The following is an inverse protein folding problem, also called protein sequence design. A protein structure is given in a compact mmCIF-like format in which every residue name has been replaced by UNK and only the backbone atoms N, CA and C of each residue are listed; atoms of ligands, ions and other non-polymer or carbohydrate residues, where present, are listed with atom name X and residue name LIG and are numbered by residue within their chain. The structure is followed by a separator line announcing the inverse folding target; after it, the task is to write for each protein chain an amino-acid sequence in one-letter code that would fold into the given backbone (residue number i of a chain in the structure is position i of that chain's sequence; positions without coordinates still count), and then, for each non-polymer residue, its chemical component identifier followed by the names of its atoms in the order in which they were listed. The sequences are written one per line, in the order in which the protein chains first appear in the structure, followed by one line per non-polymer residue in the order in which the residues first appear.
data_IF_312062136054
#
_entry.id   IF_312062136054
#
_cell.length_a   1.000
_cell.length_b   1.000
_cell.length_c   1.000
_cell.angle_alpha   90.00
_cell.angle_beta   90.00
_cell.angle_gamma   90.00
#
_symmetry.space_group_name_H-M   'P 1'
#
loop_
_entity.id
_entity.type
_entity.pdbx_description
1 polymer ?
#
# COMPACT_ATOMS: atom_id res chain seq x y z
N UNK A 1 -25.74 -24.44 -10.63
CA UNK A 1 -24.59 -23.68 -9.44
C UNK A 1 -25.01 -22.36 -9.42
N UNK A 2 -26.09 -22.10 -8.17
CA UNK A 2 -26.85 -20.47 -8.13
C UNK A 2 -25.66 -20.07 -6.68
N UNK A 3 -25.11 -19.13 -7.43
CA UNK A 3 -24.63 -18.02 -6.68
C UNK A 3 -25.36 -17.49 -5.82
N UNK A 4 -26.12 -17.34 -4.57
CA UNK A 4 -27.11 -16.39 -3.81
C UNK A 4 -26.05 -15.10 -3.69
N UNK A 5 -26.03 -14.35 -4.31
CA UNK A 5 -26.00 -13.12 -3.92
C UNK A 5 -26.77 -12.23 -3.06
N UNK A 6 -26.59 -12.16 -1.57
CA UNK A 6 -27.97 -11.64 -1.03
C UNK A 6 -27.81 -9.84 -1.35
N UNK A 7 -28.53 -9.54 -2.09
CA UNK A 7 -28.44 -8.20 -2.51
C UNK A 7 -29.25 -7.28 -1.20
N UNK A 8 -28.31 -7.02 -0.89
CA UNK A 8 -28.81 -4.96 -0.75
C UNK A 8 -28.13 -4.74 -1.74
N UNK A 9 -28.94 -4.13 -2.85
CA UNK A 9 -28.84 -3.56 -3.88
C UNK A 9 -27.99 -1.79 -3.36
N UNK A 10 -26.96 -2.07 -2.91
CA UNK A 10 -26.29 -0.74 -2.47
C UNK A 10 -25.90 -0.16 -3.91
N UNK A 11 -27.03 0.70 -4.40
CA UNK A 11 -26.31 1.37 -5.93
C UNK A 11 -24.60 1.80 -5.81
N UNK A 12 -24.66 0.98 -6.41
CA UNK A 12 -22.45 1.29 -6.62
C UNK A 12 -23.05 2.10 -7.92
N UNK A 13 -22.42 3.65 -7.56
CA UNK A 13 -22.42 5.14 -8.08
C UNK A 13 -21.54 4.52 -8.86
N UNK A 14 -20.18 3.64 -8.94
CA UNK A 14 -19.02 3.49 -9.57
C UNK A 14 -18.15 4.14 -9.47
N UNK A 15 -18.00 4.86 -8.17
CA UNK A 15 -17.13 5.72 -8.10
C UNK A 15 -15.69 4.50 -7.70
N UNK A 16 -14.51 5.06 -8.85
CA UNK A 16 -13.25 4.56 -8.54
C UNK A 16 -12.30 5.26 -7.89
N UNK A 17 -11.29 4.70 -6.59
CA UNK A 17 -10.25 5.41 -6.08
C UNK A 17 -9.26 4.33 -6.27
N UNK A 18 -8.07 4.93 -6.83
CA UNK A 18 -6.64 4.52 -6.53
C UNK A 18 -5.85 4.65 -5.71
N UNK A 19 -5.22 4.38 -5.29
CA UNK A 19 -4.36 4.68 -4.32
C UNK A 19 -3.21 4.24 -4.34
N UNK A 20 -1.45 4.49 -3.64
CA UNK A 20 -0.18 4.54 -3.90
C UNK A 20 -0.12 4.22 -2.21
N UNK A 21 1.05 3.10 -1.92
CA UNK A 21 1.75 3.03 -0.90
C UNK A 21 3.14 2.64 -1.20
N UNK A 22 4.06 2.98 -0.50
CA UNK A 22 5.39 2.42 -0.78
C UNK A 22 5.52 2.12 1.09
N UNK A 23 6.32 1.03 0.93
CA UNK A 23 6.89 0.43 2.02
C UNK A 23 8.82 0.49 1.67
N UNK A 24 9.34 1.02 2.26
CA UNK A 24 10.85 0.72 2.15
C UNK A 24 11.28 -0.33 3.25
N UNK A 25 11.88 -1.18 2.81
CA UNK A 25 12.81 -2.24 3.62
C UNK A 25 14.36 -2.00 4.19
N UNK A 26 14.67 -2.43 5.15
CA UNK A 26 15.61 -2.34 5.39
C UNK A 26 16.03 -3.99 6.04
N UNK A 27 16.20 -4.36 5.88
CA UNK A 27 16.91 -5.85 6.30
C UNK A 27 15.61 -6.98 6.90
N UNK A 28 15.20 -6.51 8.35
CA UNK A 28 14.16 -7.24 9.03
C UNK A 28 13.06 -6.16 9.37
N UNK A 29 13.30 -5.12 9.04
CA UNK A 29 12.18 -3.63 9.29
C UNK A 29 11.20 -3.41 7.88
N UNK A 30 10.65 -2.51 8.27
CA UNK A 30 9.63 -1.92 7.10
C UNK A 30 9.43 -0.62 7.94
N UNK A 31 9.70 0.76 7.30
CA UNK A 31 9.30 2.06 7.14
C UNK A 31 7.64 2.12 7.41
N UNK A 32 7.08 2.40 8.21
CA UNK A 32 5.40 2.77 8.43
C UNK A 32 5.28 3.75 9.03
N UNK A 33 4.31 4.75 8.44
CA UNK A 33 3.83 6.04 8.63
C UNK A 33 2.51 5.65 9.59
N UNK A 34 2.80 6.81 10.55
CA UNK A 34 1.90 6.40 11.91
C UNK A 34 1.34 7.33 11.54
N UNK A 35 -0.10 7.24 10.82
CA UNK A 35 -0.74 8.33 10.52
C UNK A 35 -2.15 8.84 11.95
N UNK A 36 -1.43 10.17 12.17
CA UNK A 36 -2.59 10.98 13.34
C UNK A 36 -3.58 11.72 12.65
N UNK A 37 -3.26 12.20 11.65
CA UNK A 37 -4.15 13.80 11.12
C UNK A 37 -5.32 13.59 10.64
N UNK A 38 -6.10 12.61 10.52
CA UNK A 38 -7.63 12.49 9.60
C UNK A 38 -8.42 12.54 10.42
N UNK A 39 -9.13 13.49 10.30
CA UNK A 39 -10.46 13.94 11.31
C UNK A 39 -11.73 12.51 11.11
N UNK A 40 -11.40 11.45 10.31
CA UNK A 40 -12.40 10.75 9.49
C UNK A 40 -11.93 9.29 9.50
N UNK A 41 -10.63 9.18 10.06
CA UNK A 41 -10.03 7.74 10.41
C UNK A 41 -9.44 7.65 11.77
N UNK A 42 -9.35 6.61 12.33
CA UNK A 42 -8.88 6.19 13.45
C UNK A 42 -7.10 6.26 13.21
N UNK A 43 -5.83 6.46 13.91
CA UNK A 43 -5.17 6.78 14.17
C UNK A 43 -4.46 5.19 13.74
N UNK A 44 -3.56 5.27 12.52
CA UNK A 44 -3.39 3.64 12.15
C UNK A 44 -1.74 3.41 11.30
N UNK A 45 -1.09 2.19 11.34
CA UNK A 45 0.22 2.45 10.46
C UNK A 45 -0.28 2.23 8.67
N UNK A 46 0.15 3.03 8.12
CA UNK A 46 0.36 2.69 6.70
C UNK A 46 1.89 2.65 5.84
N UNK A 47 1.78 2.63 4.90
CA UNK A 47 2.41 3.03 4.10
C UNK A 47 2.94 4.63 3.54
N UNK A 48 3.79 4.84 2.85
CA UNK A 48 3.74 6.57 2.77
C UNK A 48 3.14 6.32 1.15
N UNK A 49 2.17 7.13 0.96
CA UNK A 49 1.41 7.22 -0.28
C UNK A 49 0.38 8.12 -0.54
N UNK A 50 -0.51 7.52 -1.67
CA UNK A 50 -2.01 8.57 -1.43
C UNK A 50 -2.81 8.35 -2.66
N UNK A 51 -3.52 9.43 -3.02
CA UNK A 51 -4.73 9.50 -3.85
C UNK A 51 -4.22 9.84 -5.59
N UNK A 52 -4.14 9.14 -6.01
CA UNK A 52 -4.05 9.59 -7.76
C UNK A 52 -4.67 11.39 -7.59
N UNK A 53 -3.41 11.40 -8.97
CA UNK A 53 -4.05 12.90 -9.76
C UNK A 53 -4.58 12.22 -11.09
N UNK A 54 -6.02 13.71 -11.38
CA UNK A 54 -6.05 13.46 -12.64
C UNK A 54 -5.31 13.04 -13.54
N UNK A 55 -4.06 13.11 -13.72
CA UNK A 55 -2.86 13.32 -14.37
C UNK A 55 -1.97 11.63 -14.61
N UNK A 56 -2.37 11.20 -13.15
CA UNK A 56 -1.50 9.93 -12.97
C UNK A 56 -2.20 8.74 -13.10
N UNK A 57 -3.48 8.70 -13.67
CA UNK A 57 -4.56 7.85 -13.65
C UNK A 57 -4.13 6.13 -14.34
N UNK A 58 -3.03 6.91 -15.55
CA UNK A 58 -2.11 5.05 -16.22
C UNK A 58 -0.74 5.65 -15.72
N UNK A 59 -0.48 6.37 -14.29
CA UNK A 59 1.01 6.08 -14.22
C UNK A 59 1.44 5.83 -12.59
N UNK A 60 1.14 4.68 -11.95
CA UNK A 60 1.04 4.57 -10.42
C UNK A 60 2.39 4.65 -9.86
N UNK A 61 3.42 4.89 -10.81
CA UNK A 61 4.86 5.33 -10.43
C UNK A 61 4.71 6.84 -10.04
N UNK A 62 4.46 7.58 -11.22
CA UNK A 62 4.46 8.94 -11.15
C UNK A 62 3.73 9.36 -9.49
N UNK A 63 2.28 8.78 -9.52
CA UNK A 63 1.87 8.95 -8.44
C UNK A 63 2.76 8.56 -6.90
N UNK A 64 3.30 7.25 -6.84
CA UNK A 64 3.81 7.04 -5.86
C UNK A 64 5.09 8.02 -5.52
N UNK A 65 5.94 8.09 -6.37
CA UNK A 65 7.15 9.10 -6.56
C UNK A 65 6.72 10.54 -6.00
N UNK A 66 5.42 11.30 -6.66
CA UNK A 66 5.14 12.41 -6.06
C UNK A 66 4.65 12.27 -4.39
N UNK A 67 4.44 11.26 -3.90
CA UNK A 67 3.42 11.31 -2.66
C UNK A 67 4.69 11.02 -1.89
N UNK A 68 6.10 10.08 -1.79
CA UNK A 68 6.99 9.95 -1.35
C UNK A 68 7.72 11.38 -1.24
N UNK A 69 7.98 12.21 -2.02
CA UNK A 69 8.47 13.45 -2.35
C UNK A 69 7.71 14.66 -1.17
N UNK A 70 6.62 14.66 -1.36
CA UNK A 70 5.63 15.45 -0.74
C UNK A 70 5.68 15.18 1.00
N UNK A 71 5.78 14.01 1.07
CA UNK A 71 5.72 13.45 2.97
C UNK A 71 6.88 13.52 3.31
N UNK A 72 8.45 13.02 2.32
CA UNK A 72 9.60 12.87 3.01
C UNK A 72 10.57 13.22 2.59
N UNK A 73 10.42 14.29 1.14
CA UNK A 73 11.34 15.11 0.12
C UNK A 73 12.30 14.15 -0.40
N UNK A 74 11.84 12.60 -0.19
CA UNK A 74 13.30 11.83 -0.55
C UNK A 74 12.58 11.68 -2.41
N UNK A 75 13.93 11.71 -2.86
CA UNK A 75 13.75 11.39 -4.56
C UNK A 75 13.92 9.73 -5.12
N UNK A 76 13.27 9.96 -6.27
CA UNK A 76 14.01 8.48 -6.56
C UNK A 76 15.04 7.49 -6.54
N UNK A 77 16.19 8.85 -7.09
CA UNK A 77 17.65 8.70 -6.86
C UNK A 77 18.00 8.41 -5.45
N UNK A 78 17.36 8.28 -4.24
CA UNK A 78 17.27 7.98 -3.41
C UNK A 78 16.89 6.49 -2.52
N UNK A 79 16.11 5.65 -3.52
CA UNK A 79 16.09 4.41 -3.73
C UNK A 79 16.43 3.52 -4.69
N UNK A 80 16.37 2.39 -4.26
CA UNK A 80 16.80 1.30 -4.79
C UNK A 80 15.76 -0.08 -5.23
N UNK A 81 15.67 -0.61 -5.99
CA UNK A 81 14.67 -1.87 -6.29
C UNK A 81 13.44 -1.08 -6.56
N UNK A 82 13.08 0.11 -6.71
CA UNK A 82 11.26 0.45 -6.53
C UNK A 82 10.47 0.04 -7.08
N UNK A 83 9.70 -1.44 -6.95
CA UNK A 83 9.02 -2.35 -7.69
C UNK A 83 7.67 -2.06 -7.42
N UNK A 84 6.97 -2.01 -8.06
CA UNK A 84 4.85 -2.43 -7.92
C UNK A 84 5.02 -3.98 -7.88
N UNK A 85 5.06 -4.34 -6.41
CA UNK A 85 4.38 -6.02 -5.76
C UNK A 85 3.03 -6.07 -5.64
N UNK A 86 1.94 -5.18 -5.61
CA UNK A 86 0.96 -5.38 -5.38
C UNK A 86 -0.25 -4.83 -6.00
N UNK A 87 -1.53 -5.65 -6.59
CA UNK A 87 -2.19 -4.65 -6.95
C UNK A 87 -3.49 -5.11 -6.37
N UNK A 88 -3.99 -4.13 -5.72
CA UNK A 88 -5.76 -4.56 -4.95
C UNK A 88 -6.41 -4.24 -5.45
N UNK A 89 -7.81 -4.92 -5.22
CA UNK A 89 -9.09 -4.36 -5.33
C UNK A 89 -10.16 -4.64 -4.43
N UNK A 90 -10.51 -3.89 -3.58
CA UNK A 90 -11.76 -3.75 -2.62
C UNK A 90 -12.80 -2.85 -3.18
N UNK A 91 -14.16 -3.39 -2.74
CA UNK A 91 -15.71 -2.77 -2.46
C UNK A 91 -15.40 -2.54 -1.19
N UNK A 92 -16.24 -1.21 -0.45
CA UNK A 92 -16.19 -0.99 0.44
C UNK A 92 -17.39 0.10 0.46
N UNK A 93 -18.06 0.36 1.24
CA UNK A 93 -19.05 1.96 1.32
C UNK A 93 -19.16 2.93 -0.07
N UNK A 94 -19.89 2.10 -0.75
CA UNK A 94 -20.31 2.37 -2.57
C UNK A 94 -18.99 2.43 -3.19
N UNK A 95 -17.59 2.15 -3.09
CA UNK A 95 -16.24 2.55 -3.59
C UNK A 95 -15.93 1.50 -3.98
N UNK A 96 -15.31 1.49 -5.33
CA UNK A 96 -13.71 0.48 -5.51
C UNK A 96 -12.95 1.17 -5.33
N UNK A 97 -11.72 0.65 -4.42
CA UNK A 97 -10.58 1.06 -4.38
C UNK A 97 -9.70 0.30 -4.74
N UNK A 98 -9.02 0.47 -5.54
CA UNK A 98 -7.68 -0.07 -6.31
C UNK A 98 -6.36 0.96 -5.49
N UNK A 99 -5.46 -0.43 -4.74
CA UNK A 99 -4.02 0.17 -4.09
C UNK A 99 -3.12 -0.50 -5.00
N UNK A 100 -2.29 -0.08 -5.25
CA UNK A 100 -0.56 -0.37 -5.61
C UNK A 100 0.19 -0.17 -4.74
N UNK A 101 0.76 -0.72 -4.09
CA UNK A 101 1.89 -1.62 -2.74
C UNK A 101 3.32 -1.30 -4.05
N UNK A 102 3.97 -0.51 -3.37
CA UNK A 102 5.32 -0.66 -3.96
C UNK A 102 6.35 -1.10 -2.98
N UNK A 103 7.42 -1.68 -3.77
CA UNK A 103 8.64 -1.97 -2.33
C UNK A 103 9.95 -1.29 -3.01
N UNK A 104 10.49 -0.81 -1.66
CA UNK A 104 12.03 -0.08 -2.16
C UNK A 104 13.18 -0.15 -1.09
N UNK A 105 14.10 -0.36 -1.26
CA UNK A 105 15.17 -0.16 -0.22
C UNK A 105 15.75 1.31 -0.27
N UNK A 106 16.70 1.64 0.32
CA UNK A 106 16.96 3.08 1.04
C UNK A 106 18.35 2.52 0.17
N UNK A 107 19.09 3.65 -0.45
CA UNK A 107 20.66 3.74 -1.02
C UNK A 107 21.31 3.98 0.47
N UNK A 108 22.44 3.83 0.67
CA UNK A 108 23.42 4.05 1.68
C UNK A 108 23.36 5.50 2.06
N UNK A 109 23.15 5.61 3.65
CA UNK A 109 23.26 7.64 3.72
C UNK A 109 22.45 8.05 3.56
N UNK A 110 21.57 7.55 3.00
CA UNK A 110 20.11 8.30 3.14
C UNK A 110 19.44 8.47 4.53
N UNK A 111 18.93 9.08 5.35
CA UNK A 111 18.15 9.58 6.17
C UNK A 111 17.17 10.59 6.28
N UNK A 112 15.93 9.69 6.10
CA UNK A 112 14.73 9.94 5.95
C UNK A 112 14.17 11.25 7.67
N UNK A 113 13.14 11.80 7.40
CA UNK A 113 12.57 12.75 8.67
C UNK A 113 11.80 11.89 9.93
N UNK A 114 12.10 11.85 10.75
CA UNK A 114 11.28 11.42 11.87
C UNK A 114 9.81 11.57 11.55
N UNK A 115 9.33 12.93 10.90
CA UNK A 115 8.02 13.13 11.25
C UNK A 115 7.77 13.71 9.62
N UNK A 116 6.39 13.54 9.11
CA UNK A 116 6.07 14.26 8.00
C UNK A 116 4.78 15.27 7.99
N UNK A 117 3.92 15.50 7.08
CA UNK A 117 3.02 16.49 7.42
C UNK A 117 1.43 15.03 8.17
N UNK A 118 1.66 14.34 7.51
CA UNK A 118 0.45 13.24 7.76
C UNK A 118 0.74 12.42 8.78
N UNK A 119 1.55 12.43 10.04
CA UNK A 119 2.35 11.65 10.82
C UNK A 119 4.09 11.67 11.27
N UNK A 120 4.46 10.27 11.77
CA UNK A 120 5.64 10.04 12.16
C UNK A 120 5.83 9.04 11.81
N UNK A 121 7.05 8.61 10.64
CA UNK A 121 8.06 8.03 10.28
C UNK A 121 8.15 7.13 11.36
N UNK A 122 8.53 5.57 11.31
CA UNK A 122 8.88 4.60 12.10
C UNK A 122 9.54 3.52 11.63
N UNK A 123 10.54 3.15 11.91
CA UNK A 123 11.18 1.44 10.81
C UNK A 123 10.94 0.24 12.43
N UNK A 124 9.81 0.06 11.97
CA UNK A 124 9.25 -1.22 12.49
C UNK A 124 9.32 -2.46 12.31
N UNK A 125 10.17 -3.20 13.48
CA UNK A 125 10.59 -4.66 12.97
C UNK A 125 9.26 -5.66 12.18
N UNK A 126 9.62 -6.45 11.35
CA UNK A 126 8.64 -7.43 10.51
C UNK A 126 8.19 -8.00 11.43
N UNK A 127 8.38 -8.87 12.76
CA UNK A 127 8.08 -9.29 13.72
C UNK A 127 6.56 -8.82 14.59
N UNK A 128 6.89 -7.46 14.57
CA UNK A 128 6.08 -6.88 15.22
C UNK A 128 4.95 -5.96 14.28
N UNK A 129 4.74 -6.68 12.73
CA UNK A 129 3.52 -6.06 11.84
C UNK A 129 2.77 -6.95 12.48
N UNK A 130 2.16 -7.77 12.44
CA UNK A 130 0.81 -8.21 12.75
C UNK A 130 0.02 -7.88 14.32
N UNK A 131 0.95 -6.96 15.11
CA UNK A 131 0.56 -6.11 16.17
C UNK A 131 0.19 -4.75 15.62
N UNK A 132 0.30 -4.95 14.68
CA UNK A 132 -0.06 -3.11 14.09
C UNK A 132 -1.65 -2.53 13.71
N UNK A 133 -2.18 -1.85 14.12
CA UNK A 133 -3.60 -1.34 13.61
C UNK A 133 -3.16 -0.57 12.23
N UNK A 134 -3.47 -1.67 11.20
CA UNK A 134 -4.02 -1.09 10.20
C UNK A 134 -4.90 -1.11 9.04
N UNK A 135 -5.04 -0.33 7.93
CA UNK A 135 -5.90 -0.39 6.99
C UNK A 135 -5.80 -1.88 6.39
N UNK A 136 -7.34 -2.59 6.31
CA UNK A 136 -7.44 -4.01 6.28
C UNK A 136 -6.62 -4.65 5.15
N UNK A 137 -6.75 -4.17 4.10
CA UNK A 137 -6.11 -4.59 2.87
C UNK A 137 -4.46 -4.31 2.96
N UNK A 138 -4.09 -3.32 3.47
CA UNK A 138 -2.53 -2.69 3.84
C UNK A 138 -2.01 -4.29 4.74
N UNK A 139 -2.90 -4.07 5.95
CA UNK A 139 -2.52 -5.45 6.53
C UNK A 139 -2.46 -7.24 6.03
N UNK A 140 -3.23 -7.34 5.06
CA UNK A 140 -3.37 -8.56 4.13
C UNK A 140 -2.13 -8.78 3.51
N UNK A 141 -1.96 -7.47 2.66
CA UNK A 141 -0.81 -7.07 1.47
C UNK A 141 0.55 -7.47 2.70
N UNK A 142 0.92 -7.11 3.40
CA UNK A 142 2.28 -7.48 5.04
C UNK A 142 1.83 -8.32 5.31
N UNK A 143 1.23 -9.04 5.33
CA UNK A 143 0.66 -10.53 6.16
C UNK A 143 1.47 -11.51 4.83
N UNK A 144 0.88 -11.29 3.57
CA UNK A 144 0.85 -12.34 2.54
C UNK A 144 2.77 -11.40 1.78
N UNK A 145 3.23 -10.56 1.96
CA UNK A 145 4.68 -10.05 1.48
C UNK A 145 6.09 -11.46 2.65
N UNK A 146 5.32 -10.96 4.19
CA UNK A 146 5.90 -11.32 5.14
C UNK A 146 6.30 -12.76 4.68
N UNK A 147 5.09 -13.65 4.69
CA UNK A 147 5.38 -15.38 4.64
C UNK A 147 5.46 -15.66 2.74
N UNK A 148 5.57 -14.67 1.50
CA UNK A 148 6.01 -15.32 0.80
C UNK A 148 6.35 -14.63 -0.15
N UNK A 149 6.24 -13.41 -0.18
CA UNK A 149 6.36 -12.28 -1.43
C UNK A 149 7.54 -11.83 -1.34
N UNK A 150 8.30 -11.51 -0.16
CA UNK A 150 9.84 -10.67 0.30
C UNK A 150 10.96 -12.37 -0.54
N UNK A 151 10.55 -13.32 -0.26
CA UNK A 151 11.26 -14.05 -1.32
C UNK A 151 11.22 -14.52 -2.32
N UNK A 152 10.36 -13.58 -3.43
CA UNK A 152 9.99 -13.51 -4.89
C UNK A 152 10.26 -12.47 -5.43
N UNK A 153 10.28 -12.48 -6.49
CA UNK A 153 10.14 -11.22 -7.59
C UNK A 153 9.00 -11.12 -8.20
N UNK A 154 7.54 -11.55 -7.89
CA UNK A 154 6.29 -11.56 -8.25
C UNK A 154 5.62 -10.50 -7.80
N UNK A 155 5.00 -9.92 -9.22
CA UNK A 155 3.77 -9.13 -9.22
C UNK A 155 2.64 -10.00 -8.58
N UNK A 156 1.64 -9.09 -7.77
CA UNK A 156 0.25 -10.29 -6.82
C UNK A 156 -0.92 -9.19 -7.21
N UNK A 157 -2.23 -9.84 -7.77
CA UNK A 157 -2.95 -9.17 -7.72
C UNK A 157 -4.04 -9.91 -6.73
N UNK A 158 -4.83 -9.27 -5.57
CA UNK A 158 -5.44 -9.71 -4.78
C UNK A 158 -7.19 -8.80 -4.75
N UNK A 159 -7.52 -9.45 -4.47
CA UNK A 159 -9.38 -9.30 -3.98
C UNK A 159 -9.40 -9.52 -2.50
N UNK A 160 -10.02 -7.68 -2.34
CA UNK A 160 -10.30 -7.95 -0.26
C UNK A 160 -11.93 -8.38 -0.28
N UNK A 161 -12.13 -9.34 0.58
CA UNK A 161 -13.56 -9.37 0.88
C UNK A 161 -13.41 -9.21 2.66
N UNK A 162 -14.73 -9.63 2.90
CA UNK A 162 -15.40 -9.67 4.38
C UNK A 162 -14.16 -11.13 5.00
N UNK A 163 -14.07 -12.14 4.22
CA UNK A 163 -13.22 -12.73 4.40
C UNK A 163 -11.53 -13.19 3.97
N UNK A 164 -11.33 -11.99 3.83
CA UNK A 164 -9.72 -11.70 3.57
C UNK A 164 -9.27 -11.47 2.60
N UNK A 165 -8.24 -11.28 1.84
CA UNK A 165 -7.62 -11.22 0.76
C UNK A 165 -7.41 -12.49 -0.39
N UNK A 166 -8.04 -12.69 -1.06
CA UNK A 166 -7.28 -13.45 -1.91
C UNK A 166 -5.86 -13.34 -3.11
N UNK A 167 -4.84 -13.56 -3.28
CA UNK A 167 -3.79 -13.23 -3.90
C UNK A 167 -3.78 -14.31 -5.04
N UNK A 168 -2.96 -13.81 -6.35
CA UNK A 168 -2.75 -14.37 -7.57
C UNK A 168 -1.64 -13.94 -8.43
N UNK A 169 -0.63 -14.52 -8.69
CA UNK A 169 0.50 -14.13 -8.96
C UNK A 169 -0.37 -13.79 -10.94
N UNK A 170 0.41 -12.36 -10.59
CA UNK A 170 0.18 -11.60 -12.86
C UNK A 170 1.13 -11.64 -13.54
N UNK A 171 2.29 -11.76 -13.10
CA UNK A 171 3.66 -11.55 -13.46
C UNK A 171 4.66 -11.51 -12.83
N UNK A 172 5.95 -11.08 -13.30
CA UNK A 172 7.34 -10.64 -12.68
C UNK A 172 6.77 -9.56 -12.13
N UNK A 173 7.64 -8.83 -11.25
CA UNK A 173 7.32 -7.63 -11.26
C UNK A 173 8.67 -6.59 -11.72
N UNK A 174 8.16 -5.48 -12.50
CA UNK A 174 9.26 -4.75 -13.53
C UNK A 174 9.77 -3.67 -12.05
N UNK A 175 11.58 -3.66 -12.06
CA UNK A 175 11.99 -3.20 -11.56
C UNK A 175 12.32 -1.65 -12.21
#
# INVERSE_FOLDING_TARGET
MKYLFDQEEQNMDGKLRQMTALYLVDRERILMLYRIGSRVVEPSWCGIGGHFEPEELNDSRACVLREVREETGMTEEEMEGLCLRYVTMRHTKGEIRFNHYYFASLKPGVTLPETCPEGKLEWVPMSEMPERNMPVTAGHVLEHYLREGKDTDWLYGGVTTENGTVFSVMGKAEK
#
